data_IF_373902618076
#
_entry.id   IF_373902618076
#
_cell.length_a   1.000
_cell.length_b   1.000
_cell.length_c   1.000
_cell.angle_alpha   90.00
_cell.angle_beta   90.00
_cell.angle_gamma   90.00
#
_symmetry.space_group_name_H-M   'P 1'
#
loop_
_entity.id
_entity.type
_entity.pdbx_description
1 polymer ?
#
# COMPACT_ATOMS: atom_id res chain seq x y z
N UNK A 1 31.30 -5.47 14.82
CA UNK A 1 30.28 -5.89 16.02
C UNK A 1 29.41 -7.44 15.42
N UNK A 2 28.61 -7.60 16.32
CA UNK A 2 28.06 -8.80 16.47
C UNK A 2 26.86 -8.55 14.91
N UNK A 3 26.36 -7.39 15.59
CA UNK A 3 25.14 -6.77 14.31
C UNK A 3 25.92 -6.70 13.11
N UNK A 4 26.62 -5.83 12.94
CA UNK A 4 27.06 -5.89 11.36
C UNK A 4 27.16 -7.28 10.67
N UNK A 5 27.59 -8.01 11.58
CA UNK A 5 27.58 -9.63 10.66
C UNK A 5 26.03 -10.19 10.22
N UNK A 6 25.09 -10.07 11.94
CA UNK A 6 24.03 -10.54 11.40
C UNK A 6 23.06 -9.14 10.21
N UNK A 7 23.51 -7.93 9.95
CA UNK A 7 22.68 -7.02 8.70
C UNK A 7 23.60 -7.40 7.41
N UNK A 8 24.66 -7.80 7.45
CA UNK A 8 25.47 -8.63 6.30
C UNK A 8 24.16 -10.00 5.63
N UNK A 9 24.34 -10.68 6.88
CA UNK A 9 23.60 -12.12 6.65
C UNK A 9 22.11 -11.87 6.14
N UNK A 10 21.09 -11.05 6.90
CA UNK A 10 20.28 -10.44 6.60
C UNK A 10 19.91 -9.91 4.87
N UNK A 11 21.01 -9.16 4.60
CA UNK A 11 21.25 -8.57 3.65
C UNK A 11 21.28 -9.69 2.20
N UNK A 12 22.28 -10.78 2.48
CA UNK A 12 22.20 -11.63 1.54
C UNK A 12 21.00 -12.30 1.50
N UNK A 13 20.12 -12.92 2.82
CA UNK A 13 19.15 -13.80 2.19
C UNK A 13 17.82 -12.61 1.65
N UNK A 14 17.75 -11.30 1.45
CA UNK A 14 16.80 -10.66 0.98
C UNK A 14 17.02 -10.56 -0.22
N UNK A 15 18.75 -10.40 -0.71
CA UNK A 15 18.71 -10.95 -2.00
C UNK A 15 18.46 -11.83 -2.63
N UNK A 16 18.29 -13.17 -2.16
CA UNK A 16 18.03 -14.23 -2.43
C UNK A 16 16.19 -14.21 -2.44
N UNK A 17 15.53 -13.25 -1.38
CA UNK A 17 14.21 -13.79 -1.52
C UNK A 17 13.76 -12.09 -0.49
N UNK A 18 13.86 -11.54 -1.66
CA UNK A 18 13.06 -9.92 -1.00
C UNK A 18 11.94 -9.93 -1.10
N UNK A 19 10.96 -11.21 -0.66
CA UNK A 19 9.63 -11.15 -0.59
C UNK A 19 9.36 -11.33 0.92
N UNK A 20 10.33 -11.75 1.67
CA UNK A 20 10.31 -12.04 2.99
C UNK A 20 9.94 -11.25 4.33
N UNK A 21 8.88 -11.23 4.18
CA UNK A 21 8.31 -10.13 5.86
C UNK A 21 9.28 -9.83 7.15
N UNK A 22 9.44 -11.53 6.90
CA UNK A 22 10.32 -11.79 8.41
C UNK A 22 11.85 -11.90 8.81
N UNK A 23 12.42 -11.99 7.45
CA UNK A 23 14.00 -11.14 7.31
C UNK A 23 14.40 -9.71 7.31
N UNK A 24 13.02 -8.76 6.74
CA UNK A 24 13.10 -7.49 6.70
C UNK A 24 12.83 -6.98 8.80
N UNK A 25 11.89 -7.96 9.30
CA UNK A 25 11.46 -7.57 10.68
C UNK A 25 13.13 -7.74 11.53
N UNK A 26 14.15 -8.96 11.30
CA UNK A 26 14.88 -9.54 12.11
C UNK A 26 15.98 -8.68 11.20
N UNK A 27 16.25 -8.00 10.34
CA UNK A 27 17.10 -6.95 9.54
C UNK A 27 16.95 -5.34 10.25
N UNK A 28 15.62 -5.03 10.28
CA UNK A 28 15.36 -4.15 11.40
C UNK A 28 15.89 -3.84 13.07
N UNK A 29 15.58 -5.21 13.19
CA UNK A 29 15.91 -5.35 14.98
C UNK A 29 17.31 -5.38 14.77
N UNK A 30 18.20 -5.81 13.45
CA UNK A 30 19.58 -6.06 13.71
C UNK A 30 20.19 -4.60 13.48
N UNK A 31 19.28 -3.61 13.05
CA UNK A 31 19.66 -2.11 12.80
C UNK A 31 18.73 -1.30 14.30
N UNK A 32 18.75 -2.05 15.03
CA UNK A 32 18.26 -1.43 16.77
C UNK A 32 17.35 -1.14 16.55
N UNK A 33 16.21 -1.41 15.84
CA UNK A 33 14.80 -0.53 15.88
C UNK A 33 13.44 -2.03 16.14
N UNK A 34 12.55 -1.26 16.97
CA UNK A 34 11.83 -1.84 17.61
C UNK A 34 10.46 -1.82 17.28
N UNK A 35 10.28 -2.94 15.90
CA UNK A 35 8.53 -2.32 15.05
C UNK A 35 7.42 -2.11 16.47
N UNK A 36 7.78 -2.92 17.29
CA UNK A 36 5.97 -3.03 18.10
C UNK A 36 6.37 -1.42 18.65
N UNK A 37 7.51 -0.47 18.79
CA UNK A 37 7.41 0.99 19.65
C UNK A 37 8.45 1.76 18.59
N UNK A 38 7.69 2.19 17.21
CA UNK A 38 7.93 2.95 16.38
C UNK A 38 8.07 4.17 16.55
N UNK A 39 9.30 5.41 17.16
CA UNK A 39 9.47 6.47 16.69
C UNK A 39 9.36 6.89 15.28
N UNK A 40 9.49 8.54 14.90
CA UNK A 40 9.81 9.35 13.63
C UNK A 40 11.11 8.65 13.42
N UNK A 41 12.07 8.32 13.87
CA UNK A 41 14.01 8.05 13.30
C UNK A 41 13.31 7.10 12.73
N UNK A 42 13.09 5.83 14.06
CA UNK A 42 13.20 4.29 13.23
C UNK A 42 12.10 4.12 12.20
N UNK A 43 10.75 5.01 11.48
CA UNK A 43 10.25 5.10 10.42
C UNK A 43 10.81 5.66 9.59
N UNK A 44 11.64 6.40 9.27
CA UNK A 44 12.52 7.14 8.83
C UNK A 44 13.36 6.15 8.08
N UNK A 45 13.97 5.34 8.95
CA UNK A 45 15.39 4.42 8.79
C UNK A 45 14.25 3.09 8.11
N UNK A 46 13.44 2.80 8.22
CA UNK A 46 12.57 1.63 7.45
C UNK A 46 12.60 2.22 6.30
N UNK A 47 11.74 3.40 6.44
CA UNK A 47 11.46 3.46 4.58
C UNK A 47 13.07 3.85 3.89
N UNK A 48 13.99 4.28 4.54
CA UNK A 48 15.26 4.54 3.79
C UNK A 48 15.74 2.74 3.37
N UNK A 49 15.87 1.91 3.92
CA UNK A 49 16.13 0.43 4.05
C UNK A 49 15.02 -0.14 2.97
N UNK A 50 13.82 0.21 3.01
CA UNK A 50 12.92 -0.18 1.50
C UNK A 50 12.64 0.32 0.58
N UNK A 51 13.18 1.62 0.62
CA UNK A 51 13.43 2.22 -0.81
C UNK A 51 14.34 1.90 -1.64
N UNK A 52 15.91 1.33 -0.67
CA UNK A 52 16.92 1.12 -1.67
C UNK A 52 17.01 -0.23 -1.98
N UNK A 53 15.69 -0.75 -1.42
CA UNK A 53 15.33 -2.22 -2.19
C UNK A 53 14.17 -2.72 -3.04
N UNK A 54 13.44 -0.89 -2.97
CA UNK A 54 12.37 -1.22 -4.48
C UNK A 54 13.25 -0.76 -5.44
N UNK A 55 14.09 -0.09 -5.24
CA UNK A 55 14.81 0.33 -5.90
C UNK A 55 15.88 -0.74 -7.10
N UNK A 56 16.33 -1.31 -6.39
CA UNK A 56 16.99 -2.62 -6.61
C UNK A 56 15.77 -3.56 -7.13
N UNK A 57 14.62 -3.36 -6.94
CA UNK A 57 13.68 -4.89 -6.80
C UNK A 57 12.40 -4.14 -7.48
N UNK A 58 12.53 -3.15 -8.19
CA UNK A 58 11.26 -1.99 -8.38
C UNK A 58 10.08 -2.74 -8.91
N UNK A 59 10.32 -3.77 -9.77
CA UNK A 59 9.13 -4.75 -10.17
C UNK A 59 8.33 -5.45 -9.21
N UNK A 60 8.65 -5.47 -7.57
CA UNK A 60 8.17 -6.49 -6.93
C UNK A 60 7.07 -5.58 -5.77
N UNK A 61 6.00 -5.97 -6.26
CA UNK A 61 4.60 -4.98 -5.44
C UNK A 61 4.68 -5.53 -4.04
N UNK A 62 5.22 -6.58 -3.88
CA UNK A 62 5.32 -6.81 -2.36
C UNK A 62 6.01 -5.88 -1.22
N UNK A 63 7.16 -5.10 -2.02
CA UNK A 63 8.09 -4.21 -1.53
C UNK A 63 7.62 -2.83 -1.28
N UNK A 64 6.13 -2.31 -1.74
CA UNK A 64 5.71 -1.41 -2.51
C UNK A 64 4.35 -1.31 -1.51
N UNK A 65 3.83 -2.22 -1.18
CA UNK A 65 2.83 -3.11 -0.35
C UNK A 65 3.34 -2.77 0.79
N UNK A 66 4.46 -3.49 1.12
CA UNK A 66 5.14 -3.35 2.67
C UNK A 66 5.51 -2.31 3.13
N UNK A 67 6.00 -1.55 2.18
CA UNK A 67 6.33 0.31 2.54
C UNK A 67 5.26 0.81 3.04
N UNK A 68 4.11 0.62 2.33
CA UNK A 68 2.94 1.41 3.00
C UNK A 68 2.52 1.20 4.51
N UNK A 69 3.08 -0.08 5.51
CA UNK A 69 2.89 -0.22 7.11
C UNK A 69 3.53 0.59 7.30
N UNK A 70 4.72 1.59 6.88
CA UNK A 70 5.98 2.28 8.03
C UNK A 70 5.30 3.84 7.42
N UNK A 71 4.32 4.20 6.41
CA UNK A 71 4.46 5.40 6.40
C UNK A 71 3.43 5.79 7.18
N UNK A 72 3.81 7.74 7.33
CA UNK A 72 3.23 8.11 8.71
C UNK A 72 2.72 9.25 8.17
N UNK A 73 3.09 10.18 7.41
CA UNK A 73 2.54 11.08 6.55
C UNK A 73 1.64 11.13 5.41
N UNK A 74 0.93 12.21 5.91
CA UNK A 74 -0.25 11.91 4.59
C UNK A 74 0.10 11.96 2.68
N UNK A 75 0.91 12.87 2.63
CA UNK A 75 1.43 13.08 1.61
C UNK A 75 2.20 11.70 1.08
N UNK A 76 3.24 11.40 1.96
CA UNK A 76 4.04 10.40 1.37
C UNK A 76 3.36 9.21 1.00
N UNK A 77 2.14 8.34 2.06
CA UNK A 77 1.38 7.50 1.85
C UNK A 77 0.69 7.99 0.29
N UNK A 78 0.13 8.74 0.48
CA UNK A 78 -0.73 9.22 -0.91
C UNK A 78 0.37 8.69 -1.90
N UNK A 79 1.33 9.83 -2.70
CA UNK A 79 2.03 9.42 -3.29
C UNK A 79 2.36 7.81 -3.61
N UNK A 80 2.62 7.15 -2.48
CA UNK A 80 2.85 5.31 -2.61
C UNK A 80 1.78 4.82 -2.96
N UNK A 81 0.52 5.18 -2.09
CA UNK A 81 -0.63 4.46 -2.36
C UNK A 81 -1.13 4.57 -4.34
N UNK A 82 -1.15 5.59 -4.53
CA UNK A 82 -1.60 5.52 -6.01
C UNK A 82 -0.52 5.22 -7.00
N UNK A 83 0.70 4.76 -6.48
CA UNK A 83 1.44 4.07 -7.28
C UNK A 83 1.48 2.65 -7.19
N UNK A 84 0.61 2.00 -6.11
CA UNK A 84 0.39 0.75 -5.81
C UNK A 84 -0.55 0.13 -6.59
N UNK A 85 -1.67 1.08 -6.15
CA UNK A 85 -3.00 0.73 -6.60
C UNK A 85 -3.22 0.98 -8.58
N UNK A 86 -2.61 1.48 -8.95
CA UNK A 86 -2.53 1.73 -10.23
C UNK A 86 -2.29 0.04 -10.99
N UNK A 87 -1.31 -0.69 -10.23
CA UNK A 87 -1.12 -2.02 -10.76
C UNK A 87 -2.31 -2.50 -10.74
N UNK A 88 -2.92 -3.09 -9.46
CA UNK A 88 -4.85 -3.47 -9.56
C UNK A 88 -5.50 -2.56 -9.98
N UNK A 89 -5.67 -1.77 -10.33
CA UNK A 89 -6.72 -1.01 -11.06
C UNK A 89 -6.68 -1.51 -12.75
N UNK A 90 -5.40 -0.97 -13.21
CA UNK A 90 -5.36 -1.42 -14.66
C UNK A 90 -5.48 -2.25 -14.82
N UNK A 91 -5.47 -3.37 -14.26
CA UNK A 91 -5.75 -5.12 -14.68
C UNK A 91 -6.67 -5.59 -14.20
N UNK A 92 -7.40 -4.82 -13.45
CA UNK A 92 -8.57 -5.33 -12.75
C UNK A 92 -8.64 -6.81 -11.65
N UNK A 93 -7.90 -6.17 -10.59
CA UNK A 93 -7.64 -7.17 -9.54
C UNK A 93 -8.15 -6.45 -8.60
N UNK A 94 -9.40 -7.54 -8.31
CA UNK A 94 -10.60 -7.51 -7.01
C UNK A 94 -9.56 -7.29 -5.70
N UNK A 95 -8.61 -7.71 -5.62
CA UNK A 95 -7.97 -8.39 -3.83
C UNK A 95 -7.21 -6.89 -3.68
N UNK A 96 -7.36 -5.84 -3.94
CA UNK A 96 -6.33 -4.84 -3.85
C UNK A 96 -6.89 -4.37 -2.24
N UNK A 97 -7.93 -3.96 -2.23
CA UNK A 97 -8.38 -3.71 -0.77
C UNK A 97 -8.17 -4.73 0.49
N UNK A 98 -8.65 -6.06 -0.08
CA UNK A 98 -7.90 -7.35 1.58
C UNK A 98 -6.61 -7.29 1.38
N UNK A 99 -5.94 -6.99 0.13
CA UNK A 99 -4.36 -6.70 0.42
C UNK A 99 -3.72 -5.35 1.28
N UNK A 100 -4.59 -4.63 1.65
CA UNK A 100 -4.18 -3.16 2.03
C UNK A 100 -4.64 -3.11 3.19
N UNK A 101 -5.97 -4.06 3.98
CA UNK A 101 -7.15 -3.64 4.62
C UNK A 101 -6.29 -3.90 6.22
N UNK A 102 -5.19 -4.35 6.62
CA UNK A 102 -4.66 -4.40 7.39
C UNK A 102 -4.42 -3.20 7.65
N UNK A 103 -3.68 -2.38 6.89
CA UNK A 103 -3.16 -1.44 6.83
C UNK A 103 -3.36 0.03 7.09
N UNK A 104 -5.11 -0.26 6.52
CA UNK A 104 -5.78 1.06 7.13
C UNK A 104 -6.83 1.04 7.69
N UNK A 105 -7.53 -0.54 7.89
CA UNK A 105 -8.68 -0.65 9.32
C UNK A 105 -7.72 0.28 10.65
N UNK A 106 -6.23 -0.43 10.74
CA UNK A 106 -5.95 0.23 12.29
C UNK A 106 -5.51 2.23 11.93
N UNK A 107 -5.76 2.48 11.15
CA UNK A 107 -5.22 3.82 10.73
C UNK A 107 -5.92 4.80 9.62
N UNK A 108 -6.67 5.73 10.81
CA UNK A 108 -7.54 6.61 10.35
C UNK A 108 -6.90 7.59 9.04
N UNK A 109 -6.00 7.77 8.99
CA UNK A 109 -5.42 8.88 8.00
C UNK A 109 -5.13 7.91 6.83
N UNK A 110 -4.58 6.56 7.11
CA UNK A 110 -4.60 5.72 5.40
C UNK A 110 -5.78 5.39 5.20
N UNK A 111 -6.88 5.24 5.66
CA UNK A 111 -8.10 4.94 5.77
C UNK A 111 -8.66 6.37 4.90
N UNK A 112 -8.68 7.57 5.29
CA UNK A 112 -9.35 8.44 4.95
C UNK A 112 -8.15 8.63 3.07
N UNK A 113 -6.92 8.76 3.56
CA UNK A 113 -6.23 8.80 2.22
C UNK A 113 -6.96 7.83 0.76
N UNK A 114 -6.66 6.37 1.45
CA UNK A 114 -7.75 5.62 0.36
C UNK A 114 -8.62 5.90 -0.22
N UNK A 115 -9.79 6.22 0.24
CA UNK A 115 -10.91 6.56 0.07
C UNK A 115 -11.04 7.88 -0.67
N UNK A 116 -10.09 8.93 -0.62
CA UNK A 116 -10.24 10.32 -1.39
C UNK A 116 -9.45 9.85 -2.35
N UNK A 117 -8.54 9.20 -2.71
CA UNK A 117 -7.91 8.67 -3.65
C UNK A 117 -8.94 7.57 -4.57
N UNK A 118 -9.86 6.49 -4.24
CA UNK A 118 -10.74 5.88 -5.05
C UNK A 118 -11.98 6.47 -5.29
N UNK A 119 -12.18 7.76 -4.61
CA UNK A 119 -13.34 8.82 -5.19
C UNK A 119 -12.84 9.94 -6.04
N UNK A 120 -11.91 10.35 -5.87
CA UNK A 120 -11.56 10.86 -6.77
C UNK A 120 -10.96 10.43 -8.14
N UNK A 121 -10.85 9.12 -8.41
CA UNK A 121 -10.77 8.06 -9.27
C UNK A 121 -12.08 8.45 -9.89
N UNK A 122 -12.45 7.52 -9.15
CA UNK A 122 -14.42 7.47 -9.76
C UNK A 122 -14.68 8.25 -10.24
N UNK A 123 -14.58 9.87 -9.70
CA UNK A 123 -15.19 11.05 -10.50
C UNK A 123 -14.40 11.31 -11.93
N UNK A 124 -13.20 10.87 -11.96
CA UNK A 124 -12.47 11.43 -13.05
C UNK A 124 -13.06 10.27 -14.08
N UNK A 125 -13.26 8.76 -13.79
CA UNK A 125 -13.66 7.81 -14.92
C UNK A 125 -15.21 8.26 -15.29
N UNK A 126 -15.96 8.48 -13.93
CA UNK A 126 -17.57 9.00 -14.31
C UNK A 126 -17.89 10.34 -15.67
N UNK A 127 -16.43 11.16 -15.72
CA UNK A 127 -16.39 12.51 -15.92
C UNK A 127 -16.18 12.25 -17.94
N UNK A 128 -15.05 11.46 -17.26
CA UNK A 128 -13.86 12.02 -18.54
C UNK A 128 -12.77 10.60 -19.16
N UNK A 129 -13.69 8.95 -18.42
CA UNK A 129 -12.95 7.85 -18.69
C UNK A 129 -11.46 7.76 -18.65
N UNK A 130 -11.14 8.97 -17.57
CA UNK A 130 -9.99 8.75 -17.16
C UNK A 130 -9.03 8.98 -16.10
N UNK A 131 -7.99 7.91 -15.59
CA UNK A 131 -7.58 8.08 -14.65
C UNK A 131 -5.71 9.06 -14.37
N UNK A 132 -6.14 10.02 -13.77
CA UNK A 132 -4.60 10.78 -13.69
C UNK A 132 -4.44 11.68 -15.08
N UNK A 133 -5.26 11.47 -15.49
CA UNK A 133 -5.46 12.29 -17.29
C UNK A 133 -4.86 11.23 -18.37
N UNK A 134 -5.11 10.11 -18.08
CA UNK A 134 -4.68 9.18 -18.74
C UNK A 134 -6.14 8.18 -19.42
N UNK A 135 -6.79 7.77 -20.35
CA UNK A 135 -7.56 7.00 -20.81
C UNK A 135 -7.97 5.85 -20.14
N UNK A 136 -8.72 5.08 -19.68
CA UNK A 136 -8.91 4.08 -19.50
C UNK A 136 -10.15 3.15 -19.84
N UNK A 137 -9.97 1.29 -19.30
CA UNK A 137 -10.96 1.07 -19.95
C UNK A 137 -12.29 1.34 -19.10
N UNK A 138 -13.45 1.43 -19.61
CA UNK A 138 -14.73 1.59 -18.70
C UNK A 138 -14.69 0.72 -17.70
N UNK A 139 -14.32 -0.69 -17.24
CA UNK A 139 -14.16 -1.66 -17.00
C UNK A 139 -13.91 -1.20 -15.63
N UNK A 140 -12.71 -0.61 -15.76
CA UNK A 140 -11.87 -0.09 -14.30
C UNK A 140 -13.09 1.26 -13.11
N UNK A 141 -14.06 1.58 -13.91
CA UNK A 141 -15.12 2.35 -13.32
C UNK A 141 -15.65 0.75 -12.33
N UNK A 142 -16.15 -0.16 -12.58
CA UNK A 142 -16.82 -0.55 -11.54
C UNK A 142 -15.70 -1.30 -10.52
N UNK A 143 -14.12 -1.54 -10.91
CA UNK A 143 -13.46 -2.15 -9.93
C UNK A 143 -13.67 -0.70 -9.19
N UNK A 144 -13.57 0.09 -9.33
CA UNK A 144 -13.53 1.44 -8.76
C UNK A 144 -14.87 1.29 -7.09
N UNK A 145 -15.81 1.43 -8.08
CA UNK A 145 -16.89 0.99 -6.98
C UNK A 145 -17.28 0.04 -6.19
N UNK A 146 -16.43 -1.23 -6.57
CA UNK A 146 -15.97 -2.55 -5.81
C UNK A 146 -15.51 -2.11 -4.37
N UNK A 147 -14.39 -1.44 -5.08
CA UNK A 147 -13.39 -1.02 -4.19
C UNK A 147 -14.03 -0.07 -2.65
N UNK A 148 -14.36 0.84 -3.47
CA UNK A 148 -14.81 1.78 -2.58
C UNK A 148 -16.43 1.22 -1.48
N UNK A 149 -16.90 0.61 -1.87
CA UNK A 149 -17.96 -0.71 -1.49
C UNK A 149 -16.86 -1.46 -0.28
N UNK A 150 -15.68 -2.09 -0.66
CA UNK A 150 -15.22 -2.90 0.50
C UNK A 150 -14.45 -1.68 1.97
N UNK A 151 -14.04 -0.65 1.04
CA UNK A 151 -13.82 0.26 2.05
C UNK A 151 -15.04 0.73 2.61
N UNK A 152 -16.22 1.03 2.18
CA UNK A 152 -17.52 0.97 3.12
C UNK A 152 -17.84 0.41 4.19
N UNK A 153 -18.11 -1.27 3.86
CA UNK A 153 -18.24 -2.61 4.69
C UNK A 153 -16.92 -2.42 5.93
N UNK A 154 -15.46 -1.90 5.23
CA UNK A 154 -14.40 -1.70 6.69
C UNK A 154 -14.89 -0.84 7.70
N UNK A 155 -15.27 0.24 7.23
CA UNK A 155 -15.81 1.32 8.05
C UNK A 155 -16.97 1.24 8.86
N UNK A 156 -17.84 -0.23 8.66
CA UNK A 156 -19.25 -0.76 9.02
C UNK A 156 -20.46 0.02 8.93
N UNK A 157 -20.15 0.90 7.45
CA UNK A 157 -21.30 1.56 6.79
C UNK A 157 -21.95 0.38 5.44
N UNK A 158 -22.71 -0.75 5.87
CA UNK A 158 -22.98 -1.47 5.07
C UNK A 158 -24.18 -0.72 4.32
N UNK A 159 -24.77 -0.08 4.68
CA UNK A 159 -25.95 0.65 3.37
C UNK A 159 -25.60 1.21 1.95
N UNK A 160 -24.08 2.31 2.46
CA UNK A 160 -23.59 2.63 1.46
C UNK A 160 -22.64 1.42 0.50
N UNK A 161 -22.02 0.80 0.90
CA UNK A 161 -21.79 -0.28 0.66
C UNK A 161 -22.61 -1.04 0.06
N UNK A 162 -23.29 -1.81 0.04
CA UNK A 162 -24.83 -2.15 -1.16
C UNK A 162 -25.21 -1.22 -2.07
N UNK A 163 -25.52 0.02 -1.56
CA UNK A 163 -25.30 0.86 -2.86
C UNK A 163 -24.23 0.83 -3.91
N UNK A 164 -23.25 0.92 -3.77
CA UNK A 164 -21.95 0.57 -4.78
C UNK A 164 -21.86 -0.63 -5.05
N UNK A 165 -22.45 -1.43 -4.86
CA UNK A 165 -22.43 -2.54 -5.23
C UNK A 165 -23.10 -3.09 -6.20
N UNK A 166 -24.63 -2.43 -6.54
CA UNK A 166 -25.44 -2.42 -7.31
C UNK A 166 -25.36 -1.72 -8.65
N UNK A 167 -24.14 -0.65 -8.60
CA UNK A 167 -23.62 0.09 -9.23
C UNK A 167 -22.46 -0.60 -10.48
N UNK A 168 -22.00 -1.70 -9.71
CA UNK A 168 -20.90 -2.53 -10.40
C UNK A 168 -21.53 -2.95 -11.33
#
# INVERSE_FOLDING_TARGET
GKTDKAIASYEVILDKNPSSTKHYYNLFEAHGIDVNNLDDDDREKIIEILNEKIEKHSKLLFLKRFLLNFLNKEEDFRVHFEKYCRHFLTKGIPSLVNDIENTIKTDELKMKVVKETFEKYLESMQKDLTIDGEEQDPMQETFLLFYLAQIRHIEGDYISALELIKEC
#
